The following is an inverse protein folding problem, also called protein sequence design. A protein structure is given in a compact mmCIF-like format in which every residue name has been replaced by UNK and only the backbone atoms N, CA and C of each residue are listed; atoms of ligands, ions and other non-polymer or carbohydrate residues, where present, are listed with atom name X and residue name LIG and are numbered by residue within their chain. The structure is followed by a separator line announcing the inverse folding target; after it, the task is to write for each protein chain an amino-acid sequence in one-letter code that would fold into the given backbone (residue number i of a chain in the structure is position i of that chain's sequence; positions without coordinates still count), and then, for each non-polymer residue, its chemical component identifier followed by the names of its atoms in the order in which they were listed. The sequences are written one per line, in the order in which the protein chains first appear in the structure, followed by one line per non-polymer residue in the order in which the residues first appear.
data_IF_721561300547
#
_entry.id   IF_721561300547
#
_cell.length_a   1.000
_cell.length_b   1.000
_cell.length_c   1.000
_cell.angle_alpha   90.00
_cell.angle_beta   90.00
_cell.angle_gamma   90.00
#
_symmetry.space_group_name_H-M   'P 1'
#
loop_
_entity.id
_entity.type
_entity.pdbx_description
1 polymer ?
#
# COMPACT_ATOMS: atom_id res chain seq x y z
N UNK A 1 23.32 25.84 8.02
CA UNK A 1 22.05 25.55 8.12
C UNK A 1 21.95 23.96 8.28
N UNK A 2 21.06 23.61 9.34
CA UNK A 2 20.53 22.21 9.33
C UNK A 2 20.38 21.85 8.15
N UNK A 3 20.36 20.47 7.89
CA UNK A 3 20.26 19.47 6.82
C UNK A 3 19.15 18.82 7.64
N UNK A 4 17.81 18.57 6.93
CA UNK A 4 16.81 17.06 7.10
C UNK A 4 17.52 15.83 6.43
N UNK A 5 17.49 14.72 6.98
CA UNK A 5 17.06 13.32 6.42
C UNK A 5 15.90 12.70 6.55
N UNK A 6 15.55 12.09 5.18
CA UNK A 6 14.48 11.31 4.61
C UNK A 6 15.07 10.01 4.84
N UNK A 7 14.38 9.12 5.72
CA UNK A 7 14.97 8.00 5.24
C UNK A 7 13.75 6.51 5.93
N UNK A 8 14.39 5.65 5.52
CA UNK A 8 13.13 4.61 5.09
C UNK A 8 14.04 3.11 4.53
N UNK A 9 13.72 1.91 5.19
CA UNK A 9 14.55 1.21 5.47
C UNK A 9 13.34 0.06 4.23
N UNK A 10 13.67 -0.91 3.47
CA UNK A 10 13.07 -2.26 3.20
C UNK A 10 13.91 -3.04 3.34
N UNK A 11 13.34 -4.35 4.40
CA UNK A 11 13.76 -5.27 4.74
C UNK A 11 13.27 -6.70 4.06
N UNK A 12 14.46 -7.74 2.72
CA UNK A 12 13.93 -8.65 2.23
C UNK A 12 13.66 -10.12 2.87
N UNK A 13 12.78 -11.19 2.30
CA UNK A 13 12.74 -12.22 2.90
C UNK A 13 13.98 -13.05 3.34
N UNK A 14 15.15 -13.11 2.76
CA UNK A 14 16.09 -13.55 3.01
C UNK A 14 16.96 -12.61 4.07
N UNK A 15 16.74 -11.85 5.05
CA UNK A 15 16.87 -11.09 5.76
C UNK A 15 17.43 -9.46 5.57
N UNK A 16 18.22 -9.54 4.38
CA UNK A 16 18.88 -8.63 4.01
C UNK A 16 18.03 -7.09 3.88
N UNK A 17 18.28 -6.13 4.31
CA UNK A 17 17.75 -5.01 4.29
C UNK A 17 18.55 -3.87 3.56
N UNK A 18 17.66 -2.89 2.67
CA UNK A 18 17.91 -1.97 2.01
C UNK A 18 17.32 -0.62 2.44
N UNK A 19 18.64 0.49 2.36
CA UNK A 19 18.70 1.58 3.05
C UNK A 19 18.43 2.80 2.06
N UNK A 20 17.09 3.63 2.67
CA UNK A 20 16.92 4.79 1.18
C UNK A 20 17.40 5.71 2.35
N UNK A 21 17.76 7.00 1.68
CA UNK A 21 18.53 8.21 2.31
C UNK A 21 18.43 9.32 1.10
N UNK A 22 17.55 10.25 1.88
CA UNK A 22 17.13 11.64 0.41
C UNK A 22 17.16 12.29 1.73
N UNK A 23 18.31 13.34 1.14
CA UNK A 23 18.69 14.84 1.90
C UNK A 23 18.05 15.65 1.32
N UNK A 24 17.54 16.57 2.63
CA UNK A 24 16.19 17.22 2.33
C UNK A 24 16.73 19.18 2.90
N UNK A 25 16.18 20.09 2.97
CA UNK A 25 16.22 21.32 3.40
C UNK A 25 15.47 21.56 4.87
N UNK A 26 15.81 21.75 5.64
CA UNK A 26 14.51 22.37 6.83
C UNK A 26 13.48 23.39 6.07
N UNK A 27 12.84 22.94 5.19
CA UNK A 27 11.38 23.79 4.72
C UNK A 27 10.55 22.48 4.35
N UNK A 28 9.60 22.87 4.25
CA UNK A 28 8.04 22.06 3.76
C UNK A 28 7.92 21.12 2.04
N UNK A 29 8.82 22.61 1.60
CA UNK A 29 8.89 22.53 0.02
C UNK A 29 9.64 20.87 -0.39
N UNK A 30 10.55 21.38 0.22
CA UNK A 30 12.11 20.35 -0.03
C UNK A 30 11.53 19.00 0.94
N UNK A 31 11.28 18.92 1.91
CA UNK A 31 10.53 17.81 2.52
C UNK A 31 9.85 17.48 1.37
N UNK A 32 8.64 17.90 0.92
CA UNK A 32 7.41 16.88 -0.18
C UNK A 32 8.29 16.72 -1.17
N UNK A 33 9.11 17.23 -1.29
CA UNK A 33 10.26 16.92 -3.30
C UNK A 33 11.07 15.87 -2.70
N UNK A 34 11.60 16.01 -1.07
CA UNK A 34 12.40 14.19 -0.81
C UNK A 34 11.33 13.10 -0.29
N UNK A 35 9.81 13.59 -0.31
CA UNK A 35 8.98 12.74 0.07
C UNK A 35 8.63 11.78 -1.61
N UNK A 36 8.52 12.73 -1.89
CA UNK A 36 8.19 12.32 -3.57
C UNK A 36 9.60 10.92 -4.16
N UNK A 37 10.79 11.95 -4.20
CA UNK A 37 11.30 10.70 -4.46
C UNK A 37 11.91 9.77 -4.16
N UNK A 38 11.72 9.65 -2.52
CA UNK A 38 11.32 8.41 -1.74
C UNK A 38 10.67 7.44 -1.75
N UNK A 39 9.33 7.90 -2.35
CA UNK A 39 8.17 7.45 -2.98
C UNK A 39 8.87 6.29 -4.49
N UNK A 40 8.91 7.49 -4.99
CA UNK A 40 9.51 6.47 -6.39
C UNK A 40 10.52 5.78 -6.49
N UNK A 41 11.54 6.36 -5.60
CA UNK A 41 12.56 5.00 -5.42
C UNK A 41 12.62 3.92 -4.89
N UNK A 42 11.54 3.81 -3.88
CA UNK A 42 10.92 2.61 -3.27
C UNK A 42 9.76 2.07 -4.16
N UNK A 43 9.24 2.35 -4.90
CA UNK A 43 7.93 1.80 -6.10
C UNK A 43 9.22 1.16 -7.03
N UNK A 44 10.15 1.58 -7.53
CA UNK A 44 11.05 1.28 -8.96
C UNK A 44 11.74 -0.20 -8.18
N UNK A 45 12.34 0.08 -6.84
CA UNK A 45 12.89 -1.40 -6.19
C UNK A 45 11.43 -2.25 -6.29
N UNK A 46 10.64 -2.05 -5.75
CA UNK A 46 9.14 -2.76 -5.74
C UNK A 46 8.73 -3.42 -6.81
N UNK A 47 8.83 -2.65 -7.83
CA UNK A 47 8.58 -2.96 -9.00
C UNK A 47 9.26 -3.94 -9.75
N UNK A 48 10.74 -3.46 -9.50
CA UNK A 48 11.36 -5.18 -9.81
C UNK A 48 11.56 -6.25 -9.03
N UNK A 49 11.32 -6.01 -7.85
CA UNK A 49 11.14 -7.43 -7.41
C UNK A 49 9.45 -8.26 -7.60
N UNK A 50 8.92 -7.59 -7.78
CA UNK A 50 7.31 -8.40 -8.24
C UNK A 50 7.69 -8.75 -10.17
N UNK A 51 8.54 -8.07 -10.73
CA UNK A 51 9.07 -9.04 -12.12
C UNK A 51 9.86 -10.14 -11.74
N UNK A 52 10.89 -10.07 -11.07
CA UNK A 52 12.09 -11.22 -10.98
C UNK A 52 10.99 -12.24 -10.06
N UNK A 53 9.92 -12.16 -9.33
CA UNK A 53 9.07 -12.69 -9.10
C UNK A 53 8.06 -13.49 -10.11
N UNK A 54 7.49 -12.79 -11.21
CA UNK A 54 7.56 -13.36 -11.82
C UNK A 54 7.81 -14.18 -12.73
N UNK A 55 9.02 -13.91 -12.89
CA UNK A 55 9.79 -14.44 -13.98
C UNK A 55 10.35 -15.79 -13.22
N UNK A 56 10.87 -15.79 -12.22
CA UNK A 56 11.32 -17.09 -11.51
C UNK A 56 9.88 -17.68 -11.20
N UNK A 57 8.75 -17.73 -11.29
CA UNK A 57 7.67 -18.71 -11.48
C UNK A 57 7.10 -18.79 -12.44
N UNK A 58 7.39 -19.50 -13.76
CA UNK A 58 7.09 -19.56 -15.13
C UNK A 58 5.49 -20.26 -15.05
N UNK A 59 5.07 -21.33 -13.96
CA UNK A 59 3.94 -21.84 -14.28
C UNK A 59 2.60 -21.37 -13.66
N UNK A 60 2.83 -19.56 -13.54
CA UNK A 60 1.72 -19.23 -12.77
C UNK A 60 1.06 -18.24 -13.69
N UNK A 61 1.43 -18.30 -15.03
CA UNK A 61 1.03 -17.64 -16.61
C UNK A 61 -0.31 -18.58 -16.79
N UNK A 62 -1.50 -18.80 -16.23
CA UNK A 62 -2.67 -19.12 -16.73
C UNK A 62 -3.44 -18.11 -15.63
N UNK A 63 -3.40 -17.00 -16.46
CA UNK A 63 -4.93 -16.21 -15.93
C UNK A 63 -5.10 -15.07 -15.88
N UNK A 64 -5.97 -14.40 -17.28
CA UNK A 64 -6.37 -12.56 -17.53
C UNK A 64 -5.01 -12.01 -17.77
N UNK A 65 -4.40 -11.96 -18.88
CA UNK A 65 -3.88 -10.52 -19.69
C UNK A 65 -5.17 -10.06 -20.85
N UNK A 66 -6.48 -9.59 -20.38
CA UNK A 66 -7.25 -9.11 -21.24
C UNK A 66 -7.43 -7.65 -21.15
N UNK A 67 -6.63 -6.90 -21.62
CA UNK A 67 -6.89 -5.36 -22.05
C UNK A 67 -7.96 -5.00 -22.51
N UNK A 68 -9.01 -5.18 -22.22
CA UNK A 68 -10.20 -4.62 -22.47
C UNK A 68 -10.20 -2.94 -22.19
N UNK A 69 -9.66 -2.13 -22.94
CA UNK A 69 -9.29 -0.98 -22.77
C UNK A 69 -10.77 -0.24 -24.03
N UNK A 70 -12.13 -0.07 -22.77
CA UNK A 70 -13.57 0.21 -23.95
C UNK A 70 -14.22 1.39 -22.53
N UNK A 71 -13.81 2.29 -23.07
CA UNK A 71 -14.81 3.68 -23.07
C UNK A 71 -15.48 4.27 -21.97
N UNK A 72 -15.13 5.60 -22.09
CA UNK A 72 -15.77 6.42 -21.25
C UNK A 72 -17.52 6.43 -21.32
N UNK A 73 -18.24 6.99 -20.03
CA UNK A 73 -19.23 7.33 -20.16
C UNK A 73 -19.42 8.26 -18.65
N UNK A 74 -19.60 9.13 -18.59
CA UNK A 74 -20.43 9.80 -17.28
C UNK A 74 -21.11 10.47 -16.94
N UNK A 75 -22.09 9.40 -16.25
CA UNK A 75 -23.65 9.37 -15.74
C UNK A 75 -23.48 9.78 -14.33
N UNK A 76 -23.38 11.36 -13.77
CA UNK A 76 -24.10 11.72 -12.56
C UNK A 76 -25.37 11.64 -12.42
N UNK A 77 -26.39 11.24 -11.99
CA UNK A 77 -27.30 11.47 -11.43
C UNK A 77 -27.40 10.95 -10.33
N UNK A 78 -28.29 11.78 -9.13
CA UNK A 78 -29.48 11.55 -7.83
C UNK A 78 -29.24 10.69 -6.74
N UNK A 79 -28.82 11.11 -5.82
CA UNK A 79 -28.76 10.83 -4.61
C UNK A 79 -30.01 10.31 -4.19
N UNK A 80 -30.49 9.23 -3.04
CA UNK A 80 -31.71 9.10 -2.31
C UNK A 80 -31.27 8.56 -1.03
N UNK A 81 -31.26 8.99 -0.04
CA UNK A 81 -31.07 8.08 1.24
C UNK A 81 -31.75 7.40 1.70
N UNK A 82 -32.23 5.82 2.12
CA UNK A 82 -33.19 5.35 2.46
C UNK A 82 -32.11 4.35 3.59
N UNK A 83 -32.93 5.18 4.73
CA UNK A 83 -32.94 4.57 6.27
C UNK A 83 -33.25 2.79 6.19
N UNK A 84 -32.54 2.30 7.35
CA UNK A 84 -33.36 1.84 8.86
C UNK A 84 -32.51 0.70 9.02
N UNK A 85 -32.65 0.80 10.53
CA UNK A 85 -31.80 0.34 11.40
C UNK A 85 -31.84 -1.26 11.50
N UNK A 86 -30.69 -2.29 11.66
CA UNK A 86 -30.34 -2.79 12.78
C UNK A 86 -29.17 -2.96 13.47
N UNK A 87 -28.29 -2.65 14.98
CA UNK A 87 -28.22 -3.68 15.81
C UNK A 87 -27.77 -5.09 14.93
N UNK A 88 -26.95 -5.75 15.67
CA UNK A 88 -26.29 -6.06 17.26
C UNK A 88 -24.73 -6.35 17.05
N UNK A 89 -24.05 -6.01 18.32
CA UNK A 89 -22.93 -5.98 18.38
C UNK A 89 -22.06 -6.88 18.68
N UNK A 90 -20.67 -7.00 18.60
CA UNK A 90 -19.91 -7.88 18.46
C UNK A 90 -20.01 -9.08 19.19
N UNK A 91 -19.92 -10.41 19.20
CA UNK A 91 -20.40 -11.88 20.06
C UNK A 91 -19.63 -11.30 21.12
N UNK A 92 -21.04 -11.82 21.99
CA UNK A 92 -20.50 -12.30 23.63
C UNK A 92 -19.53 -13.04 24.08
N UNK A 93 -19.04 -12.53 25.58
CA UNK A 93 -17.91 -12.86 25.98
C UNK A 93 -17.68 -13.98 26.34
N UNK A 94 -16.86 -14.99 26.21
CA UNK A 94 -16.26 -16.16 27.37
C UNK A 94 -16.04 -16.66 28.35
N UNK A 95 -16.90 -16.75 28.91
CA UNK A 95 -16.68 -16.71 30.69
C UNK A 95 -16.57 -18.70 30.88
N UNK A 96 -14.85 -18.44 31.31
CA UNK A 96 -14.90 -20.09 32.10
C UNK A 96 -15.39 -20.06 32.98
N UNK A 97 -15.99 -21.17 33.69
CA UNK A 97 -16.48 -20.75 34.65
C UNK A 97 -15.34 -21.79 35.10
N UNK A 98 -14.37 -21.32 36.55
CA UNK A 98 -13.33 -22.13 36.96
C UNK A 98 -13.88 -22.72 38.00
N UNK A 99 -13.87 -24.11 38.58
CA UNK A 99 -13.63 -25.15 39.46
C UNK A 99 -14.61 -24.43 40.95
N UNK A 100 -15.29 -25.64 41.72
CA UNK A 100 -14.94 -26.06 43.29
C UNK A 100 -14.89 -27.63 42.54
#
# INVERSE_FOLDING_TARGET
MAGCELRGELKYRNGDTKQFLVKAETNIKSILSGLQQLKDEVSVVLSDLVIQEKSENPHSRNGNDVSEDENEGDDEEEIKPKTKASSLEPPAKRTKNLQV
#
